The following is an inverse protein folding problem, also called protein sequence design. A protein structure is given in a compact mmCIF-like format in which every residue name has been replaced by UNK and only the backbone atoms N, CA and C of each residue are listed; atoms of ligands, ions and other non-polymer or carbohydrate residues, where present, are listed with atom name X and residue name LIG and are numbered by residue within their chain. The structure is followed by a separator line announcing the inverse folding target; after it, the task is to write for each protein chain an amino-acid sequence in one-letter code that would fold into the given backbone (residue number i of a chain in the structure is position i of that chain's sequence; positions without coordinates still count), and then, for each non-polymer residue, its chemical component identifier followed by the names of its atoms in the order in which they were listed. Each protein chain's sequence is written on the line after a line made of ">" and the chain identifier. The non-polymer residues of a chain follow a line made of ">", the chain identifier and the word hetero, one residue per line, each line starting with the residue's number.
data_IF_189574535104
#
_entry.id   IF_189574535104
#
_cell.length_a   1.000
_cell.length_b   1.000
_cell.length_c   1.000
_cell.angle_alpha   90.00
_cell.angle_beta   90.00
_cell.angle_gamma   90.00
#
_symmetry.space_group_name_H-M   'P 1'
#
loop_
_entity.id
_entity.type
_entity.pdbx_description
1 polymer ?
#
# COMPACT_ATOMS: atom_id res chain seq x y z
N UNK A 1 -35.00 4.43 -3.04
CA UNK A 1 -33.88 4.73 -4.24
C UNK A 1 -33.13 5.70 -3.38
N UNK A 2 -31.85 4.85 -2.86
CA UNK A 2 -31.13 5.46 -2.25
C UNK A 2 -29.88 5.81 -2.80
N UNK A 3 -29.77 6.99 -3.15
CA UNK A 3 -28.60 7.63 -3.84
C UNK A 3 -27.42 7.68 -2.62
N UNK A 4 -26.49 6.89 -2.70
CA UNK A 4 -25.31 6.43 -2.11
C UNK A 4 -23.93 7.20 -2.85
N UNK A 5 -24.76 9.01 -3.24
CA UNK A 5 -23.46 9.63 -3.65
C UNK A 5 -22.37 9.67 -2.36
N UNK A 6 -21.42 8.75 -2.33
CA UNK A 6 -19.88 8.79 -1.69
C UNK A 6 -19.74 10.14 -2.37
N UNK A 7 -19.20 11.08 -1.24
CA UNK A 7 -18.22 11.99 -0.80
C UNK A 7 -17.19 11.95 -1.40
N UNK A 8 -16.68 12.86 -2.76
CA UNK A 8 -15.74 12.94 -3.32
C UNK A 8 -14.34 12.83 -2.33
N UNK A 9 -14.21 12.94 -1.01
CA UNK A 9 -13.37 12.76 -0.03
C UNK A 9 -13.50 11.04 0.58
N UNK A 10 -15.12 10.25 0.49
CA UNK A 10 -14.82 9.45 0.66
C UNK A 10 -14.03 8.71 -0.94
N UNK A 11 -14.41 9.17 -2.37
CA UNK A 11 -13.92 8.09 -3.33
C UNK A 11 -12.19 8.17 -3.02
N UNK A 12 -11.50 9.45 -2.49
CA UNK A 12 -10.10 9.52 -2.85
C UNK A 12 -10.24 8.46 -1.71
N UNK A 13 -10.31 8.43 -0.58
CA UNK A 13 -9.65 8.01 0.11
C UNK A 13 -9.80 6.11 -0.21
N UNK A 14 -10.94 5.79 -0.69
CA UNK A 14 -10.91 4.56 -1.35
C UNK A 14 -9.75 3.95 -2.51
N UNK A 15 -9.69 4.94 -2.90
CA UNK A 15 -8.42 5.21 -4.18
C UNK A 15 -7.15 4.88 -3.58
N UNK A 16 -6.94 5.68 -2.53
CA UNK A 16 -5.56 5.41 -1.87
C UNK A 16 -5.76 4.20 -1.57
N UNK A 17 -6.74 3.54 -0.89
CA UNK A 17 -6.64 2.36 0.03
C UNK A 17 -6.65 1.66 -1.37
N UNK A 18 -6.91 1.36 -2.20
CA UNK A 18 -6.98 -0.03 -3.35
C UNK A 18 -5.51 0.40 -4.03
N UNK A 19 -5.28 1.63 -4.25
CA UNK A 19 -3.64 1.51 -4.86
C UNK A 19 -2.84 0.41 -3.72
N UNK A 20 -3.01 1.06 -2.32
CA UNK A 20 -2.29 0.83 -1.36
C UNK A 20 -2.26 -1.17 -1.28
N UNK A 21 -3.57 -1.34 -1.57
CA UNK A 21 -3.69 -2.41 -1.57
C UNK A 21 -2.89 -3.45 -2.84
N UNK A 22 -2.79 -2.94 -3.67
CA UNK A 22 -2.00 -3.47 -5.07
C UNK A 22 -0.61 -3.50 -4.81
N UNK A 23 0.01 -2.21 -4.27
CA UNK A 23 1.25 -2.04 -3.86
C UNK A 23 1.81 -3.66 -2.56
N UNK A 24 0.75 -4.05 -1.93
CA UNK A 24 0.87 -5.19 -0.79
C UNK A 24 0.66 -6.37 -1.39
N UNK A 25 0.18 -6.22 -2.41
CA UNK A 25 -0.38 -7.78 -2.81
C UNK A 25 0.99 -8.17 -3.83
N UNK A 26 2.08 -7.65 -4.06
CA UNK A 26 3.56 -7.85 -4.20
C UNK A 26 4.40 -8.08 -2.78
N UNK A 27 4.27 -7.03 -2.16
CA UNK A 27 4.65 -7.69 -0.57
C UNK A 27 4.44 -8.77 -0.32
N UNK A 28 3.66 -9.66 -0.30
CA UNK A 28 3.21 -10.72 0.55
C UNK A 28 3.64 -11.60 -0.86
N UNK A 29 3.93 -11.38 -1.82
CA UNK A 29 3.97 -12.36 -2.99
C UNK A 29 5.17 -13.58 -3.07
N UNK A 30 4.67 -14.29 -2.00
CA UNK A 30 5.82 -15.49 -1.92
C UNK A 30 5.91 -15.83 -0.03
N UNK A 31 5.52 -15.09 0.37
CA UNK A 31 5.14 -15.37 2.08
C UNK A 31 3.97 -16.27 2.34
N UNK A 32 4.35 -17.04 2.11
CA UNK A 32 3.32 -18.53 2.38
C UNK A 32 3.25 -17.61 4.17
N UNK A 33 3.30 -17.31 4.79
CA UNK A 33 2.53 -16.53 6.24
C UNK A 33 0.86 -16.40 6.13
N UNK A 34 0.31 -16.65 7.62
CA UNK A 34 -0.73 -16.03 7.79
C UNK A 34 -0.19 -14.59 8.31
N UNK A 35 0.54 -14.22 8.07
CA UNK A 35 0.94 -12.73 8.61
C UNK A 35 1.89 -12.33 7.98
N UNK A 36 1.57 -11.19 7.54
CA UNK A 36 2.88 -9.92 7.03
C UNK A 36 2.45 -8.24 7.65
N UNK A 37 3.44 -7.87 8.23
CA UNK A 37 3.73 -6.36 8.33
C UNK A 37 5.02 -5.85 7.31
N UNK A 38 4.00 -4.87 7.04
CA UNK A 38 5.08 -3.76 5.77
C UNK A 38 4.80 -2.61 5.71
N UNK A 39 5.82 -1.75 5.81
CA UNK A 39 5.75 -0.17 6.21
C UNK A 39 6.27 0.23 4.79
N UNK A 40 5.87 1.39 3.83
CA UNK A 40 6.15 2.11 2.82
C UNK A 40 6.51 3.64 3.27
N UNK A 41 7.38 4.09 3.18
CA UNK A 41 7.61 5.35 3.23
C UNK A 41 7.61 6.01 1.61
N UNK A 42 6.98 7.28 1.47
CA UNK A 42 6.96 8.18 0.39
C UNK A 42 7.59 8.97 0.19
N UNK A 43 8.01 9.71 -0.52
CA UNK A 43 8.45 11.13 -0.98
C UNK A 43 7.96 11.89 -1.68
N UNK A 44 8.12 13.31 -1.70
CA UNK A 44 7.32 14.59 -2.27
C UNK A 44 6.82 14.12 -4.05
N UNK A 45 6.93 13.08 -4.18
CA UNK A 45 6.52 12.73 -5.65
C UNK A 45 6.18 11.75 -5.55
N UNK A 46 5.27 11.01 -4.19
CA UNK A 46 4.88 9.84 -3.91
C UNK A 46 5.30 8.51 -4.66
N UNK A 47 6.74 8.66 -5.02
CA UNK A 47 7.95 6.95 -4.60
C UNK A 47 7.91 6.60 -3.93
N UNK A 48 7.84 5.77 -3.08
CA UNK A 48 8.52 4.99 -2.34
C UNK A 48 9.87 4.52 -2.19
N UNK A 49 10.54 5.40 -1.14
CA UNK A 49 11.98 5.28 -1.17
C UNK A 49 12.84 4.31 -0.64
N UNK A 50 12.00 4.20 1.23
CA UNK A 50 11.80 2.91 1.78
C UNK A 50 11.15 1.93 2.36
N UNK A 51 11.31 0.50 2.14
CA UNK A 51 10.31 -0.09 2.73
C UNK A 51 10.66 -1.11 3.86
N UNK A 52 10.08 -1.36 5.08
CA UNK A 52 10.18 -2.36 5.61
C UNK A 52 9.67 -3.68 6.04
N UNK A 53 9.69 -5.24 6.13
CA UNK A 53 9.20 -5.69 5.95
C UNK A 53 9.47 -7.18 7.11
N UNK A 54 8.45 -7.23 7.74
CA UNK A 54 8.71 -8.46 8.56
C UNK A 54 8.16 -9.87 7.93
N UNK A 55 8.34 -10.18 7.55
CA UNK A 55 7.97 -11.95 6.79
C UNK A 55 8.04 -12.63 8.01
N UNK A 56 6.88 -13.76 8.52
CA UNK A 56 7.17 -14.43 9.22
C UNK A 56 7.75 -15.78 8.61
N UNK A 57 7.98 -16.13 7.33
CA UNK A 57 8.25 -17.37 6.68
C UNK A 57 9.30 -16.87 6.10
N UNK A 58 10.24 -15.45 5.81
CA UNK A 58 11.45 -15.44 5.53
C UNK A 58 11.66 -15.61 4.23
N UNK A 59 10.25 -16.04 3.07
CA UNK A 59 10.91 -15.91 2.26
C UNK A 59 10.17 -15.24 1.01
N UNK A 60 10.47 -13.77 0.61
CA UNK A 60 10.17 -13.14 -0.13
C UNK A 60 10.47 -13.50 -1.76
N UNK A 61 9.57 -14.06 -2.75
CA UNK A 61 9.99 -14.23 -3.94
C UNK A 61 10.38 -13.79 -4.71
N UNK A 62 10.40 -11.82 -4.85
CA UNK A 62 10.08 -10.89 -5.46
C UNK A 62 11.11 -10.37 -5.37
N UNK A 63 12.31 -10.57 -6.27
CA UNK A 63 13.68 -9.65 -6.26
C UNK A 63 13.75 -8.30 -5.49
N UNK A 64 14.22 -7.67 -4.79
CA UNK A 64 14.75 -6.54 -4.57
C UNK A 64 14.21 -5.16 -5.31
N UNK A 65 14.67 -5.23 -6.52
CA UNK A 65 14.97 -5.00 -7.42
C UNK A 65 13.37 -4.59 -8.55
N UNK A 66 13.33 -5.92 -8.60
CA UNK A 66 11.99 -5.89 -9.07
C UNK A 66 10.89 -5.65 -8.32
N UNK A 67 10.97 -5.55 -6.74
CA UNK A 67 9.83 -5.15 -5.95
C UNK A 67 9.76 -3.45 -6.29
N UNK A 68 10.96 -2.91 -6.04
CA UNK A 68 11.07 -1.84 -5.98
C UNK A 68 10.24 -1.13 -7.39
N UNK A 69 10.47 -1.49 -8.50
CA UNK A 69 10.56 -1.04 -9.54
C UNK A 69 8.73 -1.38 -9.83
N UNK A 70 8.15 -2.33 -9.38
CA UNK A 70 6.63 -2.43 -9.70
C UNK A 70 5.63 -2.19 -8.54
N UNK A 71 6.60 -1.22 -7.27
CA UNK A 71 5.79 -0.72 -6.23
C UNK A 71 5.67 0.75 -6.77
N UNK A 72 6.99 1.42 -7.14
CA UNK A 72 7.06 2.48 -7.75
C UNK A 72 6.33 2.66 -8.85
N UNK A 73 5.84 1.54 -9.35
CA UNK A 73 5.23 1.81 -10.75
C UNK A 73 3.45 1.96 -10.21
N UNK A 74 3.36 1.76 -9.43
CA UNK A 74 1.86 1.56 -9.28
C UNK A 74 1.89 3.00 -7.88
N UNK A 75 2.73 3.29 -7.01
CA UNK A 75 2.48 4.81 -6.63
C UNK A 75 2.59 5.49 -7.32
N UNK A 76 3.03 5.28 -8.56
CA UNK A 76 2.72 6.99 -9.38
C UNK A 76 1.53 7.01 -9.72
N UNK A 77 0.35 5.93 -9.61
CA UNK A 77 -0.96 6.68 -9.42
C UNK A 77 -1.59 7.51 -8.31
N UNK A 78 -1.04 7.59 -6.63
CA UNK A 78 -0.86 8.14 -6.05
C UNK A 78 -0.45 10.11 -6.77
N UNK A 79 0.58 10.11 -7.29
CA UNK A 79 0.89 11.91 -8.06
C UNK A 79 -0.18 12.31 -8.48
N UNK A 80 -1.49 11.67 -8.50
CA UNK A 80 -2.24 12.42 -9.72
C UNK A 80 -3.36 12.74 -8.58
N UNK A 81 -3.06 12.34 -7.19
CA UNK A 81 -4.54 12.37 -6.38
C UNK A 81 -4.10 13.65 -5.52
N UNK A 82 -5.14 14.53 -5.52
CA UNK A 82 -5.20 15.98 -3.98
C UNK A 82 -4.35 15.85 -3.24
N UNK A 83 -3.13 16.79 -3.05
CA UNK A 83 -2.34 17.46 -2.28
C UNK A 83 -2.67 16.78 -0.73
N UNK A 84 -3.48 16.73 -0.63
CA UNK A 84 -4.03 16.50 0.91
C UNK A 84 -4.30 14.77 1.41
N UNK A 85 -4.06 13.99 0.18
CA UNK A 85 -4.02 12.42 -0.21
C UNK A 85 -2.36 12.03 0.08
N UNK A 86 -1.92 12.95 -0.71
CA UNK A 86 -0.27 12.82 -0.46
C UNK A 86 0.12 12.03 1.15
N UNK A 87 0.33 10.74 0.57
CA UNK A 87 1.03 10.08 1.65
C UNK A 87 2.97 10.44 2.27
N UNK A 88 3.07 10.26 3.90
CA UNK A 88 4.13 10.15 4.09
C UNK A 88 4.92 8.95 4.22
N UNK A 89 3.63 8.26 4.63
CA UNK A 89 4.05 6.53 4.98
C UNK A 89 2.74 5.96 5.08
N UNK A 90 3.16 4.05 4.60
CA UNK A 90 1.66 3.47 5.43
C UNK A 90 2.03 2.17 5.73
N UNK A 91 1.46 1.67 6.59
CA UNK A 91 1.59 0.65 7.25
C UNK A 91 0.47 -0.36 7.29
N UNK A 92 1.10 -1.77 6.64
CA UNK A 92 0.40 -2.88 6.21
C UNK A 92 0.46 -3.90 7.71
N UNK A 93 -0.41 -4.69 7.60
CA UNK A 93 -0.76 -5.72 8.87
C UNK A 93 -1.79 -6.54 8.43
N UNK A 94 -1.48 -7.85 7.62
CA UNK A 94 -1.94 -9.01 7.14
C UNK A 94 -2.38 -9.98 8.64
N UNK A 95 -3.33 -10.21 9.54
CA UNK A 95 -3.55 -11.36 10.17
C UNK A 95 -3.92 -12.82 9.23
N UNK A 96 -3.93 -13.45 10.12
CA UNK A 96 -4.23 -15.06 9.96
C UNK A 96 -5.93 -15.20 9.55
N UNK A 97 -5.98 -15.30 8.35
CA UNK A 97 -7.44 -15.31 7.94
C UNK A 97 -7.60 -14.68 6.35
N UNK A 98 -6.57 -13.82 6.28
CA UNK A 98 -6.96 -12.88 5.18
C UNK A 98 -7.24 -11.40 5.23
N UNK A 99 -7.61 -10.90 6.66
CA UNK A 99 -7.79 -9.56 7.09
C UNK A 99 -6.53 -9.10 7.04
N UNK A 100 -6.55 -7.85 5.92
CA UNK A 100 -5.86 -6.89 6.02
C UNK A 100 -6.10 -5.44 6.26
N UNK A 101 -4.96 -4.90 7.50
CA UNK A 101 -5.38 -3.95 7.98
C UNK A 101 -4.17 -2.48 7.42
N UNK A 102 -4.81 -1.18 6.61
CA UNK A 102 -3.93 -0.47 6.34
C UNK A 102 -4.41 0.98 6.98
N UNK A 103 -2.81 1.72 7.31
CA UNK A 103 -3.25 2.82 8.01
C UNK A 103 -2.65 3.46 7.28
N UNK A 104 -2.91 4.30 6.13
CA UNK A 104 -2.30 5.63 5.59
C UNK A 104 -1.76 7.01 6.52
N UNK A 105 -0.60 7.28 6.60
CA UNK A 105 -0.45 8.42 7.31
C UNK A 105 -0.26 9.81 6.04
N UNK A 106 -0.84 10.85 6.20
CA UNK A 106 -1.15 11.84 5.20
C UNK A 106 -0.57 12.86 5.27
N UNK A 107 0.34 13.60 4.18
CA UNK A 107 0.79 14.75 4.70
C UNK A 107 0.27 16.25 4.83
#
# INVERSE_FOLDING_TARGET
>A
MNNDQKSPNDIFNETVIEILKEMYAFFGKGDMSSSLEANLIFDESQRVIKWETLLVNGQGQTAPIELSMKINSISAQLSDLPANYRLASCKFSVQSGGHMDIDPVYR
#
